data_IF_313788585685
#
_entry.id   IF_313788585685
#
_cell.length_a   1.000
_cell.length_b   1.000
_cell.length_c   1.000
_cell.angle_alpha   90.00
_cell.angle_beta   90.00
_cell.angle_gamma   90.00
#
_symmetry.space_group_name_H-M   'P 1'
#
loop_
_entity.id
_entity.type
_entity.pdbx_description
1 polymer ?
#
# COMPACT_ATOMS: atom_id res chain seq x y z
N UNK A 1 25.15 -10.63 -31.04
CA UNK A 1 24.08 -10.41 -31.25
C UNK A 1 23.50 -11.62 -29.95
N UNK A 2 23.42 -10.51 -28.83
CA UNK A 2 22.51 -10.73 -27.52
C UNK A 2 21.35 -9.77 -27.29
N UNK A 3 20.73 -9.63 -27.87
CA UNK A 3 19.81 -8.47 -28.17
C UNK A 3 18.72 -8.32 -27.50
N UNK A 4 18.25 -9.70 -27.17
CA UNK A 4 16.62 -9.84 -26.50
C UNK A 4 16.63 -9.54 -25.09
N UNK A 5 17.67 -11.04 -24.03
CA UNK A 5 17.82 -10.71 -23.20
C UNK A 5 17.90 -9.54 -21.86
N UNK A 6 18.49 -8.30 -23.01
CA UNK A 6 18.75 -7.29 -22.20
C UNK A 6 17.57 -6.21 -21.87
N UNK A 7 17.04 -6.16 -23.37
CA UNK A 7 15.84 -5.53 -23.65
C UNK A 7 15.21 -5.91 -22.39
N UNK A 8 14.46 -7.01 -22.24
CA UNK A 8 13.80 -7.85 -21.42
C UNK A 8 13.95 -7.08 -19.61
N UNK A 9 15.35 -7.10 -19.47
CA UNK A 9 15.93 -6.88 -18.23
C UNK A 9 15.32 -5.47 -17.92
N UNK A 10 15.89 -4.64 -18.68
CA UNK A 10 15.29 -3.40 -18.99
C UNK A 10 14.11 -2.88 -18.78
N UNK A 11 13.03 -3.69 -19.11
CA UNK A 11 11.56 -3.08 -19.37
C UNK A 11 11.00 -4.04 -17.64
N UNK A 12 11.85 -4.89 -17.11
CA UNK A 12 11.12 -5.61 -15.83
C UNK A 12 11.26 -4.52 -15.16
N UNK A 13 12.65 -3.51 -14.71
CA UNK A 13 13.49 -3.17 -14.10
C UNK A 13 12.62 -1.41 -14.19
N UNK A 14 12.04 -1.21 -15.43
CA UNK A 14 10.94 -0.17 -15.53
C UNK A 14 10.05 -0.28 -14.48
N UNK A 15 9.30 -1.48 -15.21
CA UNK A 15 7.86 -2.04 -14.38
C UNK A 15 7.98 -2.08 -12.90
N UNK A 16 9.22 -2.38 -12.48
CA UNK A 16 9.16 -2.73 -11.46
C UNK A 16 9.36 -1.15 -10.55
N UNK A 17 9.98 -0.06 -11.18
CA UNK A 17 10.26 1.38 -10.94
C UNK A 17 8.23 2.10 -10.67
N UNK A 18 8.39 2.01 -11.23
CA UNK A 18 6.81 2.88 -11.72
C UNK A 18 5.92 2.01 -10.89
N UNK A 19 5.77 0.55 -10.34
CA UNK A 19 5.15 -0.20 -9.41
C UNK A 19 5.51 0.14 -8.35
N UNK A 20 6.57 0.84 -7.66
CA UNK A 20 7.42 1.15 -6.51
C UNK A 20 6.87 2.40 -6.35
N UNK A 21 6.51 3.30 -7.16
CA UNK A 21 6.02 4.61 -7.44
C UNK A 21 4.57 4.66 -6.81
N UNK A 22 4.23 4.13 -7.86
CA UNK A 22 2.70 3.71 -7.23
C UNK A 22 2.47 2.91 -5.81
N UNK A 23 2.81 2.36 -5.28
CA UNK A 23 3.06 1.86 -3.85
C UNK A 23 3.51 2.81 -3.00
N UNK A 24 4.17 3.46 -3.19
CA UNK A 24 4.48 4.27 -2.15
C UNK A 24 3.75 5.56 -2.16
N UNK A 25 3.48 6.34 -3.30
CA UNK A 25 1.75 7.33 -3.82
C UNK A 25 1.40 6.61 -2.78
N UNK A 26 0.33 5.56 -2.94
CA UNK A 26 -0.91 4.92 -2.10
C UNK A 26 -0.72 4.92 -1.03
N UNK A 27 0.76 4.35 -0.34
CA UNK A 27 0.97 4.37 1.09
C UNK A 27 1.26 5.63 1.83
N UNK A 28 1.79 6.57 1.35
CA UNK A 28 1.78 8.27 1.64
C UNK A 28 0.68 8.84 1.72
N UNK A 29 0.03 8.52 0.51
CA UNK A 29 -1.53 8.67 0.29
C UNK A 29 -2.50 8.45 1.90
N UNK A 30 -2.45 7.08 1.76
CA UNK A 30 -3.09 6.67 3.11
C UNK A 30 -2.66 7.34 4.29
N UNK A 31 -1.16 7.14 4.49
CA UNK A 31 -0.64 7.40 5.91
C UNK A 31 -1.44 9.07 5.87
N UNK A 32 -0.92 10.01 5.07
CA UNK A 32 -1.40 11.10 5.17
C UNK A 32 -3.51 11.54 5.48
N UNK A 33 -4.30 10.70 4.89
CA UNK A 33 -5.26 10.25 5.14
C UNK A 33 -5.72 9.91 6.56
N UNK A 34 -5.01 8.75 6.90
CA UNK A 34 -5.04 8.39 8.28
C UNK A 34 -4.26 9.06 9.91
N UNK A 35 -3.35 9.74 9.35
CA UNK A 35 -2.89 11.14 10.18
C UNK A 35 -4.38 12.35 9.98
N UNK A 36 -4.66 12.26 9.28
CA UNK A 36 -5.65 13.70 9.24
C UNK A 36 -6.93 13.05 10.04
N UNK A 37 -7.10 11.68 9.89
CA UNK A 37 -8.31 10.96 10.72
C UNK A 37 -8.37 11.49 12.02
N UNK A 38 -6.93 10.65 12.35
CA UNK A 38 -6.15 10.94 14.10
C UNK A 38 -6.48 12.25 14.41
N UNK A 39 -6.41 13.26 13.95
CA UNK A 39 -6.14 14.72 14.24
C UNK A 39 -7.59 15.02 14.43
N UNK A 40 -8.33 14.27 13.18
CA UNK A 40 -9.96 15.32 13.26
C UNK A 40 -10.72 14.12 14.55
N UNK A 41 -10.53 12.97 14.79
CA UNK A 41 -10.83 12.34 16.12
C UNK A 41 -10.40 12.99 17.50
N UNK A 42 -9.00 13.25 17.16
CA UNK A 42 -8.38 13.78 18.69
C UNK A 42 -9.23 15.24 18.95
N UNK A 43 -9.67 15.87 17.67
CA UNK A 43 -9.73 17.28 18.29
C UNK A 43 -11.15 17.02 18.44
N UNK A 44 -11.98 16.04 18.03
CA UNK A 44 -13.72 15.75 18.26
C UNK A 44 -13.77 15.42 19.70
N UNK A 45 -13.06 14.51 20.51
CA UNK A 45 -12.75 14.09 21.39
C UNK A 45 -12.27 15.12 22.43
N UNK A 46 -11.40 15.95 22.29
CA UNK A 46 -11.20 16.95 22.59
C UNK A 46 -12.59 18.00 23.58
N UNK A 47 -12.84 18.77 22.61
CA UNK A 47 -13.96 19.20 22.17
C UNK A 47 -15.16 18.35 22.89
N UNK A 48 -15.25 17.08 22.95
CA UNK A 48 -15.86 16.81 23.66
C UNK A 48 -16.23 16.67 24.86
N UNK A 49 -14.84 16.89 25.34
CA UNK A 49 -14.22 16.81 26.80
C UNK A 49 -14.50 17.98 27.14
N UNK A 50 -14.66 19.41 26.30
CA UNK A 50 -13.87 20.78 27.07
C UNK A 50 -12.71 20.82 27.10
N UNK A 51 -11.79 19.94 26.31
CA UNK A 51 -10.44 19.94 26.76
C UNK A 51 -9.48 20.95 25.25
N UNK A 52 -10.44 21.53 24.20
CA UNK A 52 -9.91 22.55 24.18
C UNK A 52 -9.37 23.56 24.59
N UNK A 53 -7.70 23.61 24.28
CA UNK A 53 -6.90 24.13 24.75
C UNK A 53 -5.72 24.31 23.13
N UNK A 54 -5.02 25.63 23.07
CA UNK A 54 -3.99 25.47 22.32
C UNK A 54 -3.03 24.60 22.10
N UNK A 55 -2.63 23.91 23.65
CA UNK A 55 -1.65 23.01 23.89
C UNK A 55 -2.19 21.56 23.47
N UNK A 56 -3.16 21.78 23.99
CA UNK A 56 -4.15 19.94 23.34
C UNK A 56 -3.83 20.24 21.61
N UNK A 57 -4.05 21.21 20.85
CA UNK A 57 -4.60 21.17 19.60
C UNK A 57 -2.77 20.90 18.92
N UNK A 58 -2.30 21.56 19.81
CA UNK A 58 -0.33 21.39 19.79
C UNK A 58 -0.02 19.98 19.70
N UNK A 59 -0.64 19.03 20.77
CA UNK A 59 -0.33 18.16 21.26
C UNK A 59 -0.81 16.75 20.15
N UNK A 60 -2.42 17.02 19.85
CA UNK A 60 -2.77 16.49 18.98
C UNK A 60 -2.35 16.38 17.38
N UNK A 61 -1.75 17.50 17.17
CA UNK A 61 -1.06 17.70 15.52
C UNK A 61 0.19 16.97 15.46
N UNK A 62 0.95 17.04 16.80
CA UNK A 62 2.13 16.37 16.86
C UNK A 62 1.79 14.99 16.61
N UNK A 63 1.18 14.27 17.64
CA UNK A 63 0.53 12.75 17.69
C UNK A 63 0.06 12.51 16.09
N UNK A 64 -1.00 12.97 15.38
CA UNK A 64 -1.29 12.95 14.11
C UNK A 64 -0.01 13.24 12.89
N UNK A 65 0.81 13.69 13.06
CA UNK A 65 2.41 13.63 12.47
C UNK A 65 3.20 12.56 12.77
N UNK A 66 3.42 11.99 14.05
CA UNK A 66 3.94 10.70 14.36
C UNK A 66 3.35 9.47 14.03
N UNK A 67 2.18 10.20 14.49
CA UNK A 67 1.38 8.56 13.52
C UNK A 67 1.56 7.90 12.14
N UNK A 68 1.11 9.43 11.33
CA UNK A 68 1.27 9.38 9.65
C UNK A 68 2.50 9.10 9.41
N UNK A 69 4.01 8.96 9.92
CA UNK A 69 5.06 9.10 9.83
C UNK A 69 5.70 8.04 10.06
N UNK A 70 4.82 7.25 11.15
CA UNK A 70 5.32 5.61 11.38
C UNK A 70 4.40 5.02 10.92
N UNK A 71 3.70 5.18 10.43
CA UNK A 71 1.96 4.55 9.09
C UNK A 71 3.35 4.56 8.10
N UNK A 72 3.38 5.67 7.60
CA UNK A 72 4.42 6.16 6.48
C UNK A 72 5.58 4.79 6.36
N UNK A 73 6.17 5.00 7.70
CA UNK A 73 7.48 3.85 7.48
C UNK A 73 7.31 2.69 7.49
N UNK A 74 6.55 2.85 8.61
CA UNK A 74 6.16 0.93 8.74
C UNK A 74 5.46 0.46 6.71
N UNK A 75 4.99 1.12 6.56
CA UNK A 75 4.18 0.81 4.63
C UNK A 75 5.19 0.82 3.90
N UNK A 76 6.50 1.72 3.83
CA UNK A 76 7.68 1.86 3.04
C UNK A 76 8.57 0.54 3.33
N UNK A 77 8.59 0.30 3.87
CA UNK A 77 9.81 -0.78 4.44
C UNK A 77 8.78 -2.33 4.20
N UNK A 78 7.78 -2.39 4.35
CA UNK A 78 6.90 -2.95 3.98
C UNK A 78 6.78 -3.59 2.30
N UNK A 79 6.78 -2.84 2.07
CA UNK A 79 6.46 -2.03 0.03
C UNK A 79 7.94 -2.86 -0.32
N UNK A 80 8.99 -2.60 0.18
CA UNK A 80 9.88 -2.94 0.23
C UNK A 80 11.00 -3.97 -0.32
N UNK A 81 10.19 -4.59 1.04
CA UNK A 81 10.31 -6.01 2.03
C UNK A 81 9.58 -7.14 0.94
N UNK A 82 8.00 -6.78 0.85
CA UNK A 82 7.02 -7.38 0.44
C UNK A 82 6.37 -7.21 -0.72
N UNK A 83 6.22 -6.15 -1.11
CA UNK A 83 5.31 -5.58 -2.54
C UNK A 83 5.73 -5.68 -3.74
N UNK A 84 7.48 -5.39 -3.97
CA UNK A 84 7.95 -5.54 -4.95
C UNK A 84 8.29 -6.82 -5.19
N UNK A 85 8.79 -7.78 -4.33
CA UNK A 85 8.79 -9.06 -4.57
C UNK A 85 7.94 -10.05 -4.47
N UNK A 86 6.50 -9.41 -4.00
CA UNK A 86 5.08 -10.17 -4.53
C UNK A 86 4.68 -9.81 -6.38
N UNK A 87 5.16 -8.31 -5.91
CA UNK A 87 4.76 -8.32 -7.80
C UNK A 87 5.82 -8.47 -8.40
N UNK A 88 6.82 -9.01 -8.33
CA UNK A 88 7.63 -9.72 -9.50
C UNK A 88 7.31 -11.38 -9.40
N UNK A 89 7.05 -12.02 -8.29
CA UNK A 89 6.07 -13.13 -8.09
C UNK A 89 4.61 -13.33 -9.06
N UNK A 90 4.16 -12.03 -8.81
CA UNK A 90 2.87 -12.32 -9.73
C UNK A 90 3.16 -11.80 -11.04
N UNK A 91 3.56 -11.20 -11.14
CA UNK A 91 3.90 -11.00 -12.65
C UNK A 91 4.45 -11.76 -13.34
N UNK A 92 5.35 -12.27 -12.94
CA UNK A 92 6.02 -14.01 -14.07
C UNK A 92 4.87 -14.80 -13.98
N UNK A 93 3.84 -15.01 -12.82
CA UNK A 93 2.38 -15.82 -13.26
C UNK A 93 1.69 -15.07 -13.87
N UNK A 94 1.84 -13.94 -14.60
CA UNK A 94 0.37 -12.92 -14.60
C UNK A 94 -0.72 -12.47 -14.17
N UNK A 95 -0.36 -12.64 -12.87
CA UNK A 95 -1.73 -12.69 -11.72
C UNK A 95 -1.84 -10.83 -11.77
N UNK A 96 -3.01 -10.73 -12.30
CA UNK A 96 -2.88 -8.84 -12.52
C UNK A 96 -4.15 -8.44 -11.15
N UNK A 97 -4.07 -9.09 -10.28
CA UNK A 97 -5.16 -8.92 -9.30
C UNK A 97 -4.70 -8.24 -8.35
N UNK A 98 -5.73 -7.31 -7.63
CA UNK A 98 -5.26 -6.58 -6.26
C UNK A 98 -5.53 -7.42 -5.10
N UNK A 99 -6.00 -8.79 -5.25
CA UNK A 99 -6.52 -9.03 -3.85
C UNK A 99 -5.06 -10.08 -3.18
N UNK A 100 -3.72 -10.37 -3.77
CA UNK A 100 -2.91 -10.21 -3.23
C UNK A 100 -2.28 -9.75 -2.87
N UNK A 101 -2.40 -8.10 -3.04
CA UNK A 101 -1.49 -7.13 -2.08
C UNK A 101 -2.24 -6.95 -0.93
N UNK A 102 -3.89 -7.00 -1.10
CA UNK A 102 -4.67 -7.19 0.03
C UNK A 102 -4.33 -7.76 1.34
N UNK A 103 -4.66 -9.14 0.77
CA UNK A 103 -3.96 -10.27 1.65
C UNK A 103 -2.74 -9.74 1.76
N UNK A 104 -1.45 -9.40 1.34
CA UNK A 104 -0.24 -9.24 2.01
C UNK A 104 0.00 -7.85 3.29
N UNK A 105 -1.05 -7.12 2.57
CA UNK A 105 -1.02 -5.69 3.69
C UNK A 105 -1.63 -6.10 4.77
N UNK A 106 -2.81 -7.06 4.38
CA UNK A 106 -3.20 -7.38 5.73
C UNK A 106 -2.43 -8.40 6.72
N UNK A 107 -2.22 -9.55 6.40
CA UNK A 107 -0.78 -10.18 7.06
C UNK A 107 -0.21 -9.50 7.74
N UNK A 108 0.96 -8.34 6.80
CA UNK A 108 1.90 -7.41 7.28
C UNK A 108 1.66 -6.85 8.68
N UNK A 109 0.16 -6.22 8.34
CA UNK A 109 -0.22 -5.31 9.65
C UNK A 109 -0.41 -6.46 10.86
N UNK A 110 -1.18 -7.53 10.20
CA UNK A 110 -1.49 -8.34 11.81
C UNK A 110 -0.52 -8.45 12.09
N UNK A 111 0.74 -9.22 11.35
CA UNK A 111 2.02 -9.45 12.07
C UNK A 111 2.74 -8.45 12.77
N UNK A 112 3.01 -7.18 12.39
CA UNK A 112 3.42 -5.74 12.70
C UNK A 112 2.27 -5.63 14.39
N UNK A 113 1.06 -5.80 14.50
CA UNK A 113 -0.05 -5.83 15.58
C UNK A 113 0.29 -7.32 16.68
N UNK A 114 0.45 -8.20 15.71
CA UNK A 114 0.99 -8.71 16.86
C UNK A 114 2.18 -9.13 17.59
N UNK A 115 2.84 -8.50 17.02
CA UNK A 115 4.44 -8.28 17.53
C UNK A 115 4.79 -6.75 18.50
N UNK A 116 3.55 -6.03 18.60
CA UNK A 116 3.09 -5.05 19.23
C UNK A 116 2.26 -5.56 20.49
N UNK A 117 2.09 -7.15 20.45
CA UNK A 117 0.56 -7.62 21.74
C UNK A 117 -0.69 -6.77 21.32
N UNK A 118 -0.87 -6.26 20.49
CA UNK A 118 -2.17 -5.55 20.08
C UNK A 118 -2.74 -6.53 18.56
N UNK A 119 -2.50 -7.39 18.77
CA UNK A 119 -3.36 -8.68 17.50
C UNK A 119 -4.92 -8.21 18.05
N UNK A 120 -5.60 -8.74 16.76
CA UNK A 120 -6.98 -8.52 17.44
C UNK A 120 -7.37 -10.08 17.35
N UNK A 121 -8.23 -9.78 18.27
CA UNK A 121 -8.64 -11.04 19.64
C UNK A 121 -10.54 -10.51 19.52
N UNK A 122 -10.98 -11.91 19.92
CA UNK A 122 -12.34 -11.69 20.33
C UNK A 122 -12.88 -11.02 21.09
N UNK A 123 -11.74 -10.86 22.11
CA UNK A 123 -11.93 -9.52 23.23
C UNK A 123 -11.81 -8.27 23.09
N UNK A 124 -11.27 -8.08 21.62
CA UNK A 124 -10.37 -6.22 21.26
C UNK A 124 -11.17 -6.57 19.91
N UNK A 125 -12.33 -6.63 19.28
CA UNK A 125 -12.74 -6.59 17.78
C UNK A 125 -12.59 -5.24 17.09
N UNK A 126 -12.59 -4.45 17.81
CA UNK A 126 -12.25 -3.21 17.20
C UNK A 126 -10.55 -3.26 16.99
N UNK A 127 -9.56 -3.45 17.53
CA UNK A 127 -8.15 -3.92 16.81
C UNK A 127 -8.33 -4.52 15.38
N UNK A 128 -9.40 -4.77 15.04
CA UNK A 128 -9.18 -5.06 13.45
C UNK A 128 -9.08 -3.76 12.84
N UNK A 129 -9.72 -2.69 13.16
CA UNK A 129 -9.63 -1.41 12.77
C UNK A 129 -8.26 -0.67 12.21
N UNK A 130 -7.22 -1.49 12.95
CA UNK A 130 -5.80 -0.91 12.39
C UNK A 130 -5.38 -1.51 11.77
N UNK A 131 -5.69 -2.93 10.31
CA UNK A 131 -5.36 -3.17 9.43
C UNK A 131 -6.23 -2.20 8.26
N UNK A 132 -7.51 -1.69 8.38
CA UNK A 132 -8.09 -0.62 7.30
C UNK A 132 -7.02 0.07 6.68
N UNK A 133 -6.19 0.88 7.47
CA UNK A 133 -4.98 1.68 6.53
C UNK A 133 -4.48 0.90 5.37
N UNK A 134 -3.76 -0.17 5.86
CA UNK A 134 -3.18 -0.98 5.25
C UNK A 134 -3.71 -1.93 4.26
N UNK A 135 -5.10 -2.21 4.14
CA UNK A 135 -5.95 -2.59 3.22
C UNK A 135 -6.39 -1.52 2.14
N UNK A 136 -6.51 -0.33 2.56
CA UNK A 136 -7.14 0.59 2.21
C UNK A 136 -5.95 1.15 1.19
N UNK A 137 -4.50 1.17 1.63
CA UNK A 137 -3.13 1.16 0.38
C UNK A 137 -2.91 0.49 -0.41
N UNK A 138 -3.19 -0.94 -0.05
CA UNK A 138 -3.25 -1.63 -1.01
C UNK A 138 -4.14 -1.92 -2.38
N UNK A 139 -6.07 -1.20 -1.66
CA UNK A 139 -6.79 -0.96 -2.93
C UNK A 139 -6.63 0.05 -3.64
N UNK A 140 -5.85 1.01 -2.89
CA UNK A 140 -5.36 2.57 -3.66
C UNK A 140 -4.41 2.07 -5.03
N UNK A 141 -3.51 1.40 -4.66
CA UNK A 141 -2.47 1.18 -5.09
C UNK A 141 -3.00 0.18 -6.52
N UNK A 142 -3.79 -1.10 -6.37
CA UNK A 142 -4.43 -1.86 -7.37
C UNK A 142 -5.14 -1.05 -8.16
N UNK A 143 -6.16 0.47 -7.67
CA UNK A 143 -7.00 1.48 -8.69
C UNK A 143 -5.82 1.73 -9.35
N UNK A 144 -4.68 2.52 -8.86
CA UNK A 144 -3.40 2.91 -9.84
C UNK A 144 -2.72 2.17 -10.89
N UNK A 145 -2.71 1.17 -10.29
CA UNK A 145 -2.17 0.25 -11.38
C UNK A 145 -3.08 -0.57 -12.39
N UNK A 146 -4.53 -0.30 -12.42
CA UNK A 146 -5.71 -1.80 -13.37
C UNK A 146 -5.12 -0.74 -14.97
N UNK A 147 -4.65 0.40 -14.74
CA UNK A 147 -4.49 0.92 -16.13
C UNK A 147 -3.25 0.06 -16.99
N UNK A 148 -2.65 0.09 -16.14
CA UNK A 148 -1.25 -0.31 -16.66
C UNK A 148 -1.59 -1.95 -16.71
N UNK A 149 -2.12 -2.79 -15.97
CA UNK A 149 -2.25 -4.01 -16.29
C UNK A 149 -3.00 -4.41 -17.47
N UNK A 150 -3.84 -3.53 -17.25
CA UNK A 150 -4.88 -3.26 -19.18
C UNK A 150 -4.23 -3.57 -19.97
N UNK A 151 -2.93 -2.02 -20.37
CA UNK A 151 -2.38 -1.98 -21.29
C UNK A 151 -0.97 -2.94 -21.68
N UNK A 152 -0.51 -3.31 -20.26
CA UNK A 152 -0.15 -4.96 -20.50
C UNK A 152 -0.69 -6.23 -21.22
N UNK A 153 -1.52 -6.06 -20.77
CA UNK A 153 -2.83 -7.29 -21.23
C UNK A 153 -2.83 -6.82 -22.75
N UNK A 154 -3.30 -5.59 -23.46
CA UNK A 154 -3.41 -5.54 -25.04
C UNK A 154 -1.77 -5.66 -25.46
N UNK A 155 -1.00 -5.09 -24.96
CA UNK A 155 0.21 -5.56 -25.61
C UNK A 155 0.96 -7.38 -25.74
N UNK A 156 0.70 -7.48 -24.82
CA UNK A 156 0.58 -9.04 -25.03
C UNK A 156 -0.12 -10.14 -26.18
N UNK A 157 -1.87 -9.64 -26.15
CA UNK A 157 -2.32 -9.46 -26.97
C UNK A 157 -2.03 -9.92 -28.47
N UNK A 158 -1.70 -8.20 -29.05
CA UNK A 158 -1.22 -7.91 -30.18
C UNK A 158 0.18 -8.48 -30.61
N UNK A 159 1.52 -8.81 -29.76
CA UNK A 159 2.26 -9.67 -29.78
C UNK A 159 2.09 -11.51 -30.18
N UNK A 160 0.63 -11.85 -29.90
CA UNK A 160 0.54 -12.84 -29.93
C UNK A 160 -0.44 -13.52 -31.22
N UNK A 161 -0.73 -12.52 -31.38
CA UNK A 161 -2.04 -12.44 -32.77
C UNK A 161 -0.58 -11.90 -34.00
N UNK A 162 0.35 -11.09 -33.94
CA UNK A 162 1.38 -11.27 -34.69
C UNK A 162 2.23 -12.29 -35.37
N UNK A 163 2.43 -12.92 -33.91
CA UNK A 163 2.97 -14.56 -34.07
C UNK A 163 1.83 -15.56 -34.80
N UNK A 164 0.76 -15.80 -34.90
CA UNK A 164 0.11 -16.11 -35.50
C UNK A 164 0.21 -15.89 -37.06
N UNK A 165 0.04 -14.90 -37.51
CA UNK A 165 0.22 -14.12 -39.02
C UNK A 165 2.02 -14.82 -39.98
N UNK A 166 2.33 -15.18 -39.13
CA UNK A 166 3.81 -15.47 -39.77
C UNK A 166 3.99 -16.86 -39.27
#
# INVERSE_FOLDING_TARGET
>A
MSLPAENDRVISDIRANIVFEKLIVSVLTIAAISGAAHLAISATIGLAKGAMSPGFLASAFVGAAAFAFSFFLAGFASSLAIGIPLFKALERQKLRKVWPYVLAAFAVTVAILAAAGAAPSFEAPWRALLCAPGVAAAILFGRKMRPFWIAAERAESDERDVLRLH
#
